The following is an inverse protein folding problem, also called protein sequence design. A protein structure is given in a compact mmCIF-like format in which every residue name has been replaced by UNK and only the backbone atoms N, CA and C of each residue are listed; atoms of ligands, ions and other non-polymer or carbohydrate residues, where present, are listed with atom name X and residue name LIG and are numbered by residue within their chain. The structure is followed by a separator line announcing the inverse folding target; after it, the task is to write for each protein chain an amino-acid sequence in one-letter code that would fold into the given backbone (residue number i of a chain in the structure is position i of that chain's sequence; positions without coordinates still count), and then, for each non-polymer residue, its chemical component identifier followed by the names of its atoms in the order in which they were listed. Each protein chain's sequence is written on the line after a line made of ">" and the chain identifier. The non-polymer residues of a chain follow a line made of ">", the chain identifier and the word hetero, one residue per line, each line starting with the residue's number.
data_IF_499332562365
#
_entry.id   IF_499332562365
#
_cell.length_a   1.000
_cell.length_b   1.000
_cell.length_c   1.000
_cell.angle_alpha   90.00
_cell.angle_beta   90.00
_cell.angle_gamma   90.00
#
_symmetry.space_group_name_H-M   'P 1'
#
loop_
_entity.id
_entity.type
_entity.pdbx_description
1 polymer ?
#
# COMPACT_ATOMS: atom_id res chain seq x y z
N UNK A 1 -33.48 14.80 9.28
CA UNK A 1 -32.61 13.29 8.93
C UNK A 1 -33.24 12.09 8.32
N UNK A 2 -34.76 11.86 8.58
CA UNK A 2 -35.34 10.40 7.72
C UNK A 2 -34.93 10.58 6.50
N UNK A 3 -35.18 12.14 6.14
CA UNK A 3 -35.75 12.47 4.54
C UNK A 3 -33.97 11.72 3.80
N UNK A 4 -33.19 12.41 4.56
CA UNK A 4 -31.76 12.55 3.52
C UNK A 4 -31.52 10.97 3.74
N UNK A 5 -31.62 9.79 4.87
CA UNK A 5 -30.90 8.85 4.71
C UNK A 5 -32.01 7.71 3.55
N UNK A 6 -33.67 8.49 3.39
CA UNK A 6 -34.21 7.60 2.30
C UNK A 6 -33.75 7.68 1.01
N UNK A 7 -33.14 8.99 0.44
CA UNK A 7 -32.71 9.63 -0.79
C UNK A 7 -31.20 9.36 -1.19
N UNK A 8 -30.62 9.02 0.17
CA UNK A 8 -29.09 7.73 -0.42
C UNK A 8 -29.76 6.27 -0.47
N UNK A 9 -30.43 5.94 0.06
CA UNK A 9 -30.76 4.83 -0.15
C UNK A 9 -31.53 4.76 -1.30
N UNK A 10 -31.88 5.27 -1.90
CA UNK A 10 -32.34 5.47 -3.74
C UNK A 10 -30.99 5.89 -4.38
N UNK A 11 -30.06 5.82 -4.05
CA UNK A 11 -29.04 6.04 -5.09
C UNK A 11 -28.22 4.89 -5.88
N UNK A 12 -27.90 4.68 -6.69
CA UNK A 12 -27.39 3.55 -7.23
C UNK A 12 -26.62 2.98 -6.97
N UNK A 13 -25.79 1.71 -6.77
CA UNK A 13 -24.64 1.51 -5.96
C UNK A 13 -23.66 1.95 -6.25
N UNK A 14 -23.22 2.43 -7.45
CA UNK A 14 -22.19 2.87 -7.98
C UNK A 14 -22.14 4.29 -7.46
N UNK A 15 -22.68 5.09 -7.05
CA UNK A 15 -22.68 6.53 -6.24
C UNK A 15 -22.29 6.43 -5.20
N UNK A 16 -23.23 5.57 -4.46
CA UNK A 16 -22.58 5.49 -2.84
C UNK A 16 -21.33 4.79 -2.96
N UNK A 17 -20.83 3.75 -4.07
CA UNK A 17 -19.36 3.15 -3.61
C UNK A 17 -18.30 4.38 -3.78
N UNK A 18 -18.62 5.30 -4.83
CA UNK A 18 -17.91 6.00 -5.80
C UNK A 18 -18.04 7.49 -4.15
N UNK A 19 -18.47 7.64 -3.33
CA UNK A 19 -18.94 8.74 -2.30
C UNK A 19 -18.01 8.13 -1.05
N UNK A 20 -18.13 6.73 -0.83
CA UNK A 20 -17.45 6.57 0.37
C UNK A 20 -16.30 6.14 -0.17
N UNK A 21 -15.26 6.11 -1.10
CA UNK A 21 -14.42 5.57 -1.75
C UNK A 21 -13.64 7.10 -1.77
N UNK A 22 -14.34 8.51 -2.02
CA UNK A 22 -13.71 10.06 -2.00
C UNK A 22 -13.57 9.92 -0.42
N UNK A 23 -14.29 10.05 0.71
CA UNK A 23 -14.30 10.25 1.98
C UNK A 23 -13.40 9.32 2.53
N UNK A 24 -13.08 7.66 2.09
CA UNK A 24 -12.06 7.70 2.39
C UNK A 24 -10.47 7.60 2.16
N UNK A 25 -10.46 8.34 1.00
CA UNK A 25 -9.07 8.96 0.58
C UNK A 25 -9.11 10.36 1.40
N UNK A 26 -10.10 10.88 1.27
CA UNK A 26 -9.85 12.51 1.70
C UNK A 26 -9.03 12.05 3.67
N UNK A 27 -10.24 11.07 3.91
CA UNK A 27 -9.64 10.46 5.65
C UNK A 27 -8.21 10.33 5.20
N UNK A 28 -7.59 9.56 4.61
CA UNK A 28 -6.69 9.04 4.50
C UNK A 28 -5.72 9.80 4.24
N UNK A 29 -5.74 10.98 3.47
CA UNK A 29 -4.86 12.48 3.49
C UNK A 29 -4.80 13.18 5.03
N UNK A 30 -5.83 13.37 5.53
CA UNK A 30 -5.66 13.68 6.55
C UNK A 30 -5.20 13.19 7.51
N UNK A 31 -5.18 11.98 7.92
CA UNK A 31 -4.44 11.04 8.45
C UNK A 31 -3.21 11.05 8.53
N UNK A 32 -2.79 11.15 7.14
CA UNK A 32 -0.86 11.86 6.68
C UNK A 32 -0.53 12.65 7.43
N UNK A 33 -1.77 13.65 6.71
CA UNK A 33 -1.26 15.39 7.55
C UNK A 33 -1.12 15.43 8.59
N UNK A 34 -1.83 14.80 9.73
CA UNK A 34 -2.09 14.62 11.07
C UNK A 34 -0.86 14.22 11.34
N UNK A 35 -0.01 12.84 10.68
CA UNK A 35 1.21 12.06 11.35
C UNK A 35 2.37 12.59 10.50
N UNK A 36 2.34 13.58 9.85
CA UNK A 36 3.33 13.95 9.25
C UNK A 36 4.34 15.02 10.27
N UNK A 37 4.05 16.14 10.43
CA UNK A 37 4.76 16.73 12.26
C UNK A 37 5.12 16.09 13.04
N UNK A 38 4.03 15.15 13.25
CA UNK A 38 4.39 14.14 14.85
C UNK A 38 6.24 13.02 14.45
N UNK A 39 6.07 12.79 13.29
CA UNK A 39 7.30 12.07 13.01
C UNK A 39 8.81 13.20 12.50
N UNK A 40 8.36 14.40 12.01
CA UNK A 40 9.40 15.27 11.89
C UNK A 40 9.70 15.76 13.27
N UNK A 41 9.13 15.57 14.43
CA UNK A 41 9.46 15.80 15.74
C UNK A 41 9.89 14.19 16.57
N UNK A 42 9.99 13.69 15.87
CA UNK A 42 10.13 12.52 17.07
C UNK A 42 11.44 11.88 16.20
N UNK A 43 11.62 12.25 14.71
CA UNK A 43 13.17 11.92 13.97
C UNK A 43 13.80 13.26 13.92
N UNK A 44 15.01 13.21 13.73
CA UNK A 44 16.41 14.00 13.51
C UNK A 44 16.30 14.19 12.13
N UNK A 45 16.80 15.73 11.52
CA UNK A 45 16.60 15.99 10.41
C UNK A 45 17.34 14.94 9.20
N UNK A 46 18.37 14.07 9.94
CA UNK A 46 18.79 13.23 8.88
C UNK A 46 18.23 11.87 8.81
N UNK A 47 17.93 11.90 10.07
CA UNK A 47 16.80 9.84 10.67
C UNK A 47 15.47 10.41 9.58
N UNK A 48 14.96 11.29 9.23
CA UNK A 48 14.04 11.96 7.86
C UNK A 48 14.34 11.58 7.13
N UNK A 49 15.54 12.52 6.67
CA UNK A 49 16.16 11.97 4.79
C UNK A 49 16.58 10.77 4.75
N UNK A 50 16.59 9.93 5.48
CA UNK A 50 17.36 8.24 5.32
C UNK A 50 15.59 8.22 5.37
N UNK A 51 14.47 8.01 5.83
CA UNK A 51 13.11 7.41 5.47
C UNK A 51 12.70 8.30 4.13
N UNK A 52 13.23 9.13 3.78
CA UNK A 52 12.85 9.59 2.68
C UNK A 52 13.20 9.48 1.61
N UNK A 53 14.47 8.67 1.25
CA UNK A 53 15.59 8.54 0.51
C UNK A 53 14.84 6.64 0.38
N UNK A 54 14.58 6.04 1.33
CA UNK A 54 13.89 4.47 1.38
C UNK A 54 12.44 4.92 0.91
N UNK A 55 11.13 6.02 1.07
CA UNK A 55 10.70 5.72 0.33
C UNK A 55 10.51 5.94 -1.63
N UNK A 56 11.57 7.36 -1.66
CA UNK A 56 11.38 7.57 -3.02
C UNK A 56 12.03 5.85 -3.83
N UNK A 57 12.76 5.01 -3.08
CA UNK A 57 13.12 3.97 -3.83
C UNK A 57 12.11 2.57 -3.66
N UNK A 58 11.28 2.77 -2.96
CA UNK A 58 10.43 1.94 -2.51
C UNK A 58 9.07 2.38 -3.67
N UNK A 59 9.03 4.10 -4.32
CA UNK A 59 8.12 4.16 -4.94
C UNK A 59 8.60 3.62 -6.64
N UNK A 60 9.85 3.76 -6.54
CA UNK A 60 10.55 3.75 -8.01
C UNK A 60 10.74 1.95 -8.29
N UNK A 61 10.83 0.98 -7.23
CA UNK A 61 11.31 -0.26 -7.17
C UNK A 61 9.93 -0.76 -7.45
N UNK A 62 8.99 -0.10 -6.52
CA UNK A 62 7.47 -1.18 -7.05
C UNK A 62 7.52 -1.20 -8.40
N UNK A 63 7.28 -0.11 -8.95
CA UNK A 63 7.10 0.07 -10.29
C UNK A 63 7.81 -1.08 -11.39
N UNK A 64 9.25 -1.36 -11.14
CA UNK A 64 10.21 -2.55 -11.49
C UNK A 64 9.58 -3.90 -11.40
N UNK A 65 9.48 -3.84 -9.75
CA UNK A 65 9.14 -5.27 -9.37
C UNK A 65 7.35 -5.60 -10.03
N UNK A 66 6.42 -4.70 -9.86
CA UNK A 66 5.15 -5.04 -9.70
C UNK A 66 4.62 -4.78 -11.32
N UNK A 67 5.59 -4.45 -12.35
CA UNK A 67 5.26 -3.41 -13.54
C UNK A 67 3.65 -3.17 -13.57
N UNK A 68 2.99 -2.20 -11.67
CA UNK A 68 2.18 -2.01 -11.96
C UNK A 68 0.79 -2.89 -12.23
N UNK A 69 0.91 -3.76 -12.38
CA UNK A 69 -0.13 -4.70 -12.87
C UNK A 69 -1.75 -4.64 -12.17
N UNK A 70 -1.42 -4.58 -11.00
CA UNK A 70 -2.91 -4.59 -10.11
C UNK A 70 -2.78 -2.97 -10.48
N UNK A 71 -2.66 -2.24 -11.06
CA UNK A 71 -2.91 -0.71 -11.48
C UNK A 71 -4.62 -0.67 -12.75
N UNK A 72 -4.26 0.13 -13.30
CA UNK A 72 -5.13 0.06 -14.80
C UNK A 72 -5.48 -1.24 -15.24
N UNK A 73 -4.37 -2.46 -15.71
CA UNK A 73 -4.76 -3.11 -16.27
C UNK A 73 -5.74 -4.20 -16.11
N UNK A 74 -5.17 -4.31 -14.72
CA UNK A 74 -6.05 -5.82 -13.55
C UNK A 74 -7.53 -5.01 -13.28
N UNK A 75 -7.58 -4.00 -13.23
CA UNK A 75 -9.37 -3.29 -13.40
C UNK A 75 -9.95 -3.16 -14.29
N UNK A 76 -9.26 -3.12 -15.73
CA UNK A 76 -10.08 -2.80 -16.82
C UNK A 76 -9.94 -4.65 -17.43
N UNK A 77 -8.84 -5.38 -17.02
CA UNK A 77 -9.34 -6.78 -17.34
C UNK A 77 -10.51 -7.44 -16.79
N UNK A 78 -10.68 -7.24 -15.43
CA UNK A 78 -11.92 -7.68 -14.63
C UNK A 78 -13.17 -7.18 -15.03
N UNK A 79 -13.16 -5.78 -15.96
CA UNK A 79 -14.41 -5.58 -16.71
C UNK A 79 -14.47 -6.29 -17.92
N UNK A 80 -13.23 -6.67 -18.84
CA UNK A 80 -13.43 -7.16 -20.19
C UNK A 80 -13.45 -8.32 -19.83
N UNK A 81 -12.99 -8.96 -19.42
CA UNK A 81 -13.23 -10.67 -19.15
C UNK A 81 -14.05 -10.80 -18.23
N UNK A 82 -15.43 -10.43 -17.99
CA UNK A 82 -15.94 -10.77 -17.47
C UNK A 82 -17.03 -12.07 -17.06
N UNK A 83 -16.94 -13.05 -18.10
CA UNK A 83 -17.30 -14.24 -18.23
C UNK A 83 -15.71 -15.13 -17.71
N UNK A 84 -14.91 -14.99 -17.75
CA UNK A 84 -13.55 -15.48 -17.23
C UNK A 84 -12.52 -14.74 -16.14
N UNK A 85 -13.57 -13.76 -15.59
CA UNK A 85 -12.80 -13.42 -14.46
C UNK A 85 -11.69 -13.69 -13.54
N UNK A 86 -12.24 -15.10 -13.10
CA UNK A 86 -11.68 -15.92 -12.06
C UNK A 86 -10.14 -16.36 -12.85
N UNK A 87 -10.15 -16.70 -14.09
CA UNK A 87 -9.07 -17.42 -14.56
C UNK A 87 -8.30 -15.91 -14.89
N UNK A 88 -8.76 -14.82 -15.31
CA UNK A 88 -7.60 -13.43 -15.75
C UNK A 88 -7.47 -13.17 -14.13
N UNK A 89 -8.02 -13.42 -13.55
CA UNK A 89 -7.22 -12.82 -11.80
C UNK A 89 -6.05 -13.75 -11.33
N UNK A 90 -6.44 -14.83 -11.77
CA UNK A 90 -5.57 -15.92 -10.83
C UNK A 90 -4.09 -15.85 -12.33
N UNK A 91 -4.56 -15.67 -13.38
CA UNK A 91 -3.59 -15.59 -14.26
C UNK A 91 -2.28 -14.34 -13.93
N UNK A 92 -2.59 -12.86 -13.73
CA UNK A 92 -2.68 -11.64 -12.86
C UNK A 92 -1.53 -12.02 -11.73
N UNK A 93 -2.62 -12.33 -10.86
CA UNK A 93 -1.63 -12.90 -9.40
C UNK A 93 -0.51 -14.04 -9.71
N UNK A 94 -0.56 -14.73 -9.94
CA UNK A 94 0.41 -15.46 -10.54
C UNK A 94 1.50 -15.15 -11.31
N UNK A 95 1.00 -14.04 -12.53
CA UNK A 95 2.46 -13.12 -12.94
C UNK A 95 3.07 -12.25 -11.87
N UNK A 96 2.21 -11.15 -10.70
CA UNK A 96 2.81 -11.02 -9.93
C UNK A 96 3.51 -11.45 -8.92
N UNK A 97 3.27 -12.66 -8.23
CA UNK A 97 4.27 -13.71 -7.60
C UNK A 97 5.13 -14.26 -8.19
N UNK A 98 5.37 -14.49 -9.68
CA UNK A 98 6.30 -14.88 -10.49
C UNK A 98 7.49 -13.60 -10.70
N UNK A 99 6.72 -12.18 -10.80
CA UNK A 99 7.55 -11.13 -10.92
C UNK A 99 8.81 -10.79 -9.34
N UNK A 100 7.87 -11.17 -8.63
CA UNK A 100 8.18 -11.03 -7.21
C UNK A 100 8.98 -11.77 -7.00
N UNK A 101 9.35 -13.16 -7.11
CA UNK A 101 10.04 -14.25 -6.79
C UNK A 101 11.45 -13.99 -7.54
N UNK A 102 10.97 -13.41 -9.15
CA UNK A 102 12.37 -12.99 -9.49
C UNK A 102 13.50 -12.19 -8.94
N UNK A 103 12.27 -11.04 -8.42
CA UNK A 103 13.35 -9.63 -8.59
C UNK A 103 13.82 -10.04 -7.01
N UNK A 104 12.68 -11.17 -6.30
CA UNK A 104 14.31 -11.58 -4.59
C UNK A 104 14.80 -12.12 -4.61
N UNK A 105 14.85 -13.30 -5.76
CA UNK A 105 16.23 -14.12 -6.19
C UNK A 105 17.25 -13.09 -6.34
N UNK A 106 16.94 -12.20 -7.64
CA UNK A 106 17.97 -11.86 -8.10
C UNK A 106 18.49 -10.96 -6.84
N UNK A 107 18.01 -10.07 -5.88
CA UNK A 107 18.41 -9.56 -4.61
C UNK A 107 19.09 -10.09 -3.62
N UNK A 108 18.62 -11.66 -3.40
CA UNK A 108 19.44 -12.18 -2.51
C UNK A 108 20.56 -12.91 -3.48
N UNK A 109 20.77 -13.05 -4.74
CA UNK A 109 22.53 -13.27 -5.33
C UNK A 109 23.15 -12.21 -5.30
N UNK A 110 22.41 -10.65 -5.16
CA UNK A 110 23.65 -9.65 -5.40
C UNK A 110 23.12 -8.35 -4.42
N UNK A 111 22.89 -9.22 -2.91
CA UNK A 111 22.51 -8.21 -2.12
C UNK A 111 23.74 -7.16 -1.34
N UNK A 112 24.44 -7.28 -1.41
CA UNK A 112 25.54 -6.04 -1.20
C UNK A 112 25.83 -5.31 -2.50
N UNK A 113 25.48 -5.71 -3.73
CA UNK A 113 25.43 -4.65 -5.03
C UNK A 113 24.21 -3.68 -5.19
N UNK A 114 23.25 -4.18 -4.52
CA UNK A 114 21.78 -3.65 -4.63
C UNK A 114 21.75 -2.90 -3.27
N UNK A 115 22.41 -3.03 -2.29
CA UNK A 115 22.84 -1.95 -0.96
C UNK A 115 23.62 -0.81 -0.86
N UNK A 116 24.77 -1.19 -1.58
CA UNK A 116 25.16 -0.45 -2.11
C UNK A 116 24.65 0.45 -2.77
N UNK A 117 24.13 0.43 -3.98
CA UNK A 117 23.95 1.21 -5.48
C UNK A 117 22.65 2.18 -4.17
N UNK A 118 21.88 1.45 -3.42
CA UNK A 118 20.67 2.09 -2.87
C UNK A 118 21.12 2.72 -1.93
N UNK A 119 21.76 2.52 -1.08
CA UNK A 119 22.51 3.05 0.16
C UNK A 119 21.43 2.84 1.54
N UNK A 120 21.00 1.26 1.11
CA UNK A 120 19.84 0.76 2.03
C UNK A 120 21.05 -0.06 2.81
N UNK A 121 20.23 -0.31 4.08
CA UNK A 121 20.44 -1.77 5.02
C UNK A 121 20.15 -2.88 4.48
N UNK A 122 20.78 -4.30 4.40
CA UNK A 122 19.31 -5.16 4.02
C UNK A 122 18.44 -5.70 4.94
N UNK A 123 18.56 -4.88 6.09
CA UNK A 123 17.06 -4.95 7.05
C UNK A 123 15.82 -4.15 5.95
N UNK A 124 16.63 -3.13 5.55
CA UNK A 124 15.65 -2.29 5.09
C UNK A 124 15.14 -2.54 2.88
N UNK A 125 15.68 -3.06 2.67
CA UNK A 125 15.89 -3.62 1.27
C UNK A 125 15.16 -5.03 1.89
N UNK A 126 14.88 -6.10 3.10
CA UNK A 126 14.06 -6.96 2.97
C UNK A 126 12.99 -6.19 3.44
N UNK A 127 12.79 -5.52 4.49
CA UNK A 127 11.89 -4.50 4.86
C UNK A 127 10.66 -3.90 3.10
N UNK A 128 11.37 -3.32 2.04
CA UNK A 128 11.02 -3.10 1.11
C UNK A 128 10.50 -4.11 0.76
N UNK A 129 11.00 -4.88 0.31
CA UNK A 129 10.26 -6.44 -0.63
C UNK A 129 9.19 -6.90 -0.07
N UNK A 130 9.63 -7.02 1.33
CA UNK A 130 7.43 -7.14 1.95
C UNK A 130 6.56 -6.02 1.54
N UNK A 131 7.03 -5.51 1.98
CA UNK A 131 5.82 -3.68 1.55
C UNK A 131 5.45 -4.30 0.08
N UNK A 132 6.10 -4.31 -0.98
CA UNK A 132 6.15 -4.27 -2.20
C UNK A 132 5.48 -5.49 -2.60
N UNK A 133 5.58 -6.99 -2.20
CA UNK A 133 4.38 -8.15 -2.28
C UNK A 133 3.21 -7.62 -1.15
N UNK A 134 3.08 -7.43 -0.07
CA UNK A 134 1.46 -6.79 0.43
C UNK A 134 1.03 -5.95 -0.19
N UNK A 135 1.24 -4.72 -0.29
CA UNK A 135 1.06 -3.68 -1.17
C UNK A 135 0.45 -4.02 -2.20
N UNK A 136 1.02 -5.19 -3.16
CA UNK A 136 1.11 -6.14 -4.21
C UNK A 136 -0.16 -6.56 -4.46
N UNK A 137 -0.68 -7.42 -3.32
CA UNK A 137 -1.85 -8.12 -2.75
C UNK A 137 -3.18 -7.41 -2.69
N UNK A 138 -2.99 -6.59 -1.90
CA UNK A 138 -3.75 -5.27 -1.23
C UNK A 138 -4.13 -5.03 -2.39
N UNK A 139 -3.72 -4.36 -3.46
CA UNK A 139 -3.91 -3.52 -4.28
C UNK A 139 -5.12 -4.37 -5.82
N UNK A 140 -4.32 -5.62 -5.56
CA UNK A 140 -5.35 -6.78 -6.21
C UNK A 140 -6.66 -6.90 -5.76
N UNK A 141 -6.75 -7.52 -4.61
CA UNK A 141 -7.95 -7.39 -3.75
C UNK A 141 -8.74 -6.09 -3.86
N UNK A 142 -8.09 -4.50 -3.95
CA UNK A 142 -8.82 -3.74 -3.63
C UNK A 142 -9.46 -3.18 -4.88
N UNK A 143 -8.80 -3.67 -6.01
CA UNK A 143 -9.71 -3.32 -7.28
C UNK A 143 -10.86 -4.49 -7.57
N UNK A 144 -10.59 -5.74 -6.66
CA UNK A 144 -12.15 -6.88 -7.26
C UNK A 144 -12.91 -5.91 -6.22
N UNK A 145 -12.71 -5.42 -4.77
CA UNK A 145 -13.83 -4.80 -4.23
C UNK A 145 -14.71 -3.56 -4.82
N UNK A 146 -13.28 -2.63 -5.57
CA UNK A 146 -13.77 -1.88 -6.52
C UNK A 146 -14.84 -2.19 -7.76
N UNK A 147 -14.14 -3.47 -8.21
CA UNK A 147 -15.21 -3.57 -9.54
C UNK A 147 -16.39 -3.97 -9.26
N UNK A 148 -16.47 -4.87 -7.81
CA UNK A 148 -17.84 -5.22 -7.59
C UNK A 148 -18.34 -4.31 -6.98
N UNK A 149 -18.61 -2.93 -6.73
CA UNK A 149 -18.94 -1.74 -5.73
C UNK A 149 -19.15 -2.38 -4.38
N UNK A 150 -17.88 -3.42 -4.10
CA UNK A 150 -18.28 -3.93 -2.04
C UNK A 150 -17.06 -2.84 -1.71
N UNK A 151 -17.92 -1.30 -1.55
CA UNK A 151 -16.85 -0.59 -0.79
C UNK A 151 -16.75 -0.93 1.19
N UNK A 152 -17.88 -1.24 1.38
CA UNK A 152 -17.51 -1.44 2.60
C UNK A 152 -16.63 -2.25 3.73
N UNK A 153 -16.13 -3.47 3.08
CA UNK A 153 -15.15 -4.03 3.47
C UNK A 153 -13.70 -3.04 3.31
N UNK A 154 -13.68 -2.58 1.63
CA UNK A 154 -12.80 -1.77 1.50
C UNK A 154 -12.21 -0.67 2.14
N UNK A 155 -13.20 0.10 2.62
CA UNK A 155 -13.25 1.60 3.41
C UNK A 155 -12.88 1.07 5.05
N UNK A 156 -13.68 0.39 5.34
CA UNK A 156 -12.98 -0.05 6.62
C UNK A 156 -11.74 -0.78 6.62
N UNK A 157 -11.15 -1.63 6.26
CA UNK A 157 -9.90 -2.48 6.41
C UNK A 157 -8.73 -0.67 5.62
N UNK A 158 -9.36 -0.24 4.82
CA UNK A 158 -8.27 0.72 4.32
C UNK A 158 -8.05 1.68 5.59
N UNK A 159 -9.11 2.50 6.12
CA UNK A 159 -9.35 3.29 7.47
C UNK A 159 -8.56 2.93 8.68
N UNK A 160 -8.70 1.35 8.89
CA UNK A 160 -7.94 0.81 9.68
C UNK A 160 -6.46 0.72 9.40
N UNK A 161 -6.01 0.34 8.41
CA UNK A 161 -4.72 0.15 7.99
C UNK A 161 -4.45 1.70 8.41
N UNK A 162 -4.49 2.86 7.78
CA UNK A 162 -4.08 4.29 7.81
C UNK A 162 -4.36 4.77 9.15
N UNK A 163 -4.80 4.27 9.85
CA UNK A 163 -4.49 4.74 11.31
C UNK A 163 -3.39 4.31 12.16
N UNK A 164 -3.47 2.55 11.57
CA UNK A 164 -2.59 1.80 12.91
C UNK A 164 -1.39 1.92 11.96
N UNK A 165 -0.64 2.32 10.89
CA UNK A 165 0.77 2.44 10.02
C UNK A 165 0.97 3.60 10.87
N UNK A 166 0.33 4.93 11.30
CA UNK A 166 1.50 5.90 12.38
C UNK A 166 1.23 5.42 13.67
N UNK A 167 -0.10 4.99 13.86
CA UNK A 167 0.32 4.55 15.58
C UNK A 167 1.34 3.52 15.61
N UNK A 168 1.82 2.29 14.94
CA UNK A 168 2.51 1.45 15.41
C UNK A 168 3.73 1.86 14.73
N UNK A 169 3.50 2.75 13.83
CA UNK A 169 5.18 3.79 14.02
C UNK A 169 5.56 4.39 14.79
N UNK A 170 4.52 5.34 15.57
CA UNK A 170 5.15 5.90 16.78
C UNK A 170 5.57 5.38 17.71
N UNK A 171 4.78 4.27 18.11
CA UNK A 171 5.40 3.09 19.10
C UNK A 171 6.65 2.81 19.27
N UNK A 172 6.60 1.98 17.93
CA UNK A 172 7.98 1.63 17.22
C UNK A 172 9.55 2.47 18.04
N UNK A 173 8.98 3.66 17.32
CA UNK A 173 10.14 5.10 17.28
C UNK A 173 10.15 5.32 18.11
N UNK A 174 9.21 5.86 19.12
CA UNK A 174 9.53 5.78 20.75
C UNK A 174 10.82 4.71 21.53
N UNK A 175 10.34 3.47 21.34
CA UNK A 175 10.41 2.40 21.80
C UNK A 175 12.02 2.21 21.42
N UNK A 176 12.41 2.42 20.09
CA UNK A 176 13.65 2.06 19.26
C UNK A 176 15.11 2.80 19.66
N UNK A 177 16.11 2.22 19.55
CA UNK A 177 17.65 2.86 19.63
C UNK A 177 17.47 3.17 17.64
N UNK A 178 17.63 2.75 16.89
CA UNK A 178 17.46 2.79 15.36
C UNK A 178 15.99 3.32 14.73
N UNK A 179 15.63 4.86 15.26
CA UNK A 179 14.39 4.98 14.86
C UNK A 179 13.74 5.12 13.81
N UNK A 180 15.00 4.72 12.67
CA UNK A 180 14.96 4.60 10.55
C UNK A 180 13.81 3.37 10.84
N UNK A 181 14.93 2.09 11.06
CA UNK A 181 14.48 0.95 11.02
C UNK A 181 13.25 0.90 11.68
N UNK A 182 12.98 1.14 12.85
CA UNK A 182 11.88 1.46 13.61
C UNK A 182 10.68 2.14 12.43
N UNK A 183 10.71 2.99 12.23
CA UNK A 183 9.46 3.49 10.98
C UNK A 183 9.16 2.57 10.37
N UNK A 184 9.98 2.49 9.43
CA UNK A 184 10.32 1.64 8.32
C UNK A 184 9.24 -0.18 8.37
N UNK A 185 9.77 -0.65 9.78
CA UNK A 185 8.59 -1.77 10.59
C UNK A 185 7.59 -1.56 10.29
N UNK A 186 7.60 -0.57 11.26
CA UNK A 186 6.60 0.05 11.56
C UNK A 186 4.93 0.17 10.01
N UNK A 187 5.09 0.31 8.85
CA UNK A 187 4.56 0.25 7.56
C UNK A 187 4.36 -0.79 7.01
N UNK A 188 5.81 -1.70 7.64
CA UNK A 188 5.93 -3.64 7.48
C UNK A 188 4.82 -4.45 8.20
N UNK A 189 4.51 -3.57 9.55
CA UNK A 189 3.77 -4.92 10.44
C UNK A 189 2.01 -5.12 9.95
N UNK A 190 1.46 -3.55 9.04
CA UNK A 190 0.41 -3.14 8.78
C UNK A 190 0.24 -3.62 7.36
#
# INVERSE_FOLDING_TARGET
>A
MKSVINKYKMLPIQVRASFWFLICAFLQKGISMISTPIFTRLLTTQEYGQYNVFNSWLGIITIFVSFSLAGGVYAQGLVKFEKERNIFASSIQGLTMTLFLFWTIIYLLFHDFWNYLFNLTTVQMIAMLIMIWTTSVFNLWSNDQRVDYKYKALVIITLIVSIAKPVIGIILVINANDKVIARILGLVLV
#
